data_IF_668846028347
#
_entry.id   IF_668846028347
#
_cell.length_a   1.000
_cell.length_b   1.000
_cell.length_c   1.000
_cell.angle_alpha   90.00
_cell.angle_beta   90.00
_cell.angle_gamma   90.00
#
_symmetry.space_group_name_H-M   'P 1'
#
loop_
_entity.id
_entity.type
_entity.pdbx_description
1 polymer ?
#
# COMPACT_ATOMS: atom_id res chain seq x y z
N UNK A 1 -20.96 -2.74 -13.95
CA UNK A 1 -19.68 -2.08 -13.44
C UNK A 1 -18.82 -2.97 -13.46
N UNK A 2 -17.91 -2.79 -14.65
CA UNK A 2 -16.46 -3.46 -14.71
C UNK A 2 -15.47 -2.39 -14.10
N UNK A 3 -15.16 -3.00 -12.84
CA UNK A 3 -14.28 -1.82 -11.77
C UNK A 3 -12.89 -2.62 -13.02
N UNK A 4 -11.93 -1.55 -12.95
CA UNK A 4 -11.01 -2.12 -13.50
C UNK A 4 -9.83 -2.88 -12.84
N UNK A 5 -9.90 -3.81 -12.84
CA UNK A 5 -9.60 -5.26 -12.17
C UNK A 5 -7.85 -4.43 -11.44
N UNK A 6 -7.69 -4.51 -10.55
CA UNK A 6 -6.17 -4.36 -9.53
C UNK A 6 -5.43 -4.93 -9.30
N UNK A 7 -4.46 -4.97 -10.44
CA UNK A 7 -3.46 -5.68 -10.94
C UNK A 7 -2.38 -6.35 -9.74
N UNK A 8 -2.07 -7.09 -9.70
CA UNK A 8 -1.26 -7.95 -8.23
C UNK A 8 0.08 -8.24 -8.97
N UNK A 9 1.50 -8.19 -8.89
CA UNK A 9 2.32 -8.50 -8.61
C UNK A 9 3.50 -8.76 -7.83
N UNK A 10 3.93 -9.93 -8.01
CA UNK A 10 4.65 -10.44 -6.69
C UNK A 10 6.23 -10.47 -7.40
N UNK A 11 7.42 -9.53 -6.82
CA UNK A 11 8.92 -9.84 -6.90
C UNK A 11 9.32 -10.69 -5.66
N UNK A 12 9.66 -11.94 -5.83
CA UNK A 12 10.15 -13.16 -5.05
C UNK A 12 11.59 -13.09 -6.04
N UNK A 13 12.98 -13.79 -4.87
CA UNK A 13 13.76 -14.07 -5.17
C UNK A 13 14.86 -13.51 -4.39
N UNK A 14 16.28 -14.60 -4.13
CA UNK A 14 17.12 -14.16 -3.17
C UNK A 14 17.60 -12.82 -2.64
N UNK A 15 17.85 -12.73 -1.25
CA UNK A 15 18.67 -11.37 -0.99
C UNK A 15 19.73 -10.76 -1.79
N UNK A 16 19.16 -9.37 -2.53
CA UNK A 16 20.15 -9.18 -2.78
C UNK A 16 20.32 -8.86 -4.70
N UNK A 17 19.28 -9.76 -5.17
CA UNK A 17 18.91 -9.73 -6.38
C UNK A 17 18.79 -8.57 -6.94
N UNK A 18 18.54 -7.33 -6.51
CA UNK A 18 18.17 -6.65 -7.40
C UNK A 18 16.15 -5.91 -7.37
N UNK A 19 15.66 -6.61 -6.49
CA UNK A 19 14.12 -6.81 -6.32
C UNK A 19 13.60 -5.02 -6.22
N UNK A 20 13.95 -4.34 -5.20
CA UNK A 20 13.37 -3.68 -5.03
C UNK A 20 13.77 -2.15 -5.98
N UNK A 21 15.37 -2.38 -6.35
CA UNK A 21 15.28 -1.72 -7.67
C UNK A 21 14.36 -1.79 -8.82
N UNK A 22 14.37 -3.01 -9.11
CA UNK A 22 13.18 -3.16 -9.87
C UNK A 22 11.75 -3.05 -10.19
N UNK A 23 11.76 -3.09 -8.68
CA UNK A 23 10.20 -2.10 -8.28
C UNK A 23 10.53 -0.96 -8.47
N UNK A 24 11.39 0.19 -7.51
CA UNK A 24 11.79 1.64 -8.17
C UNK A 24 11.51 2.54 -9.98
N UNK A 25 12.70 1.04 -10.51
CA UNK A 25 12.53 1.51 -11.95
C UNK A 25 11.51 1.48 -12.56
N UNK A 26 10.34 0.53 -12.37
CA UNK A 26 8.73 0.27 -12.87
C UNK A 26 8.04 1.40 -12.46
N UNK A 27 7.93 2.13 -11.03
CA UNK A 27 7.57 3.06 -10.47
C UNK A 27 7.78 4.50 -11.33
N UNK A 28 9.18 4.96 -11.43
CA UNK A 28 9.82 5.79 -11.94
C UNK A 28 9.16 5.66 -13.89
N UNK A 29 9.21 4.69 -14.34
CA UNK A 29 8.78 4.94 -15.45
C UNK A 29 7.48 4.95 -15.82
N UNK A 30 6.70 4.43 -14.61
CA UNK A 30 5.23 5.06 -14.84
C UNK A 30 5.04 6.52 -14.24
N UNK A 31 5.85 6.92 -13.47
CA UNK A 31 5.46 8.76 -12.97
C UNK A 31 6.04 9.10 -14.66
N UNK A 32 6.96 8.65 -15.07
CA UNK A 32 6.87 9.61 -16.54
C UNK A 32 6.39 9.32 -17.24
N UNK A 33 5.07 8.33 -17.87
CA UNK A 33 4.64 8.06 -18.73
C UNK A 33 3.35 8.95 -18.44
N UNK A 34 2.51 8.91 -17.09
CA UNK A 34 1.29 9.77 -16.92
C UNK A 34 1.00 9.85 -15.24
N UNK A 35 0.15 10.18 -15.21
CA UNK A 35 -0.27 11.15 -13.85
C UNK A 35 -0.95 9.68 -12.58
N UNK A 36 0.38 9.14 -12.35
CA UNK A 36 -0.19 7.95 -11.54
C UNK A 36 0.26 7.65 -9.96
N UNK A 37 -0.53 7.97 -9.07
CA UNK A 37 -0.15 8.04 -7.47
C UNK A 37 0.86 6.98 -7.06
N UNK A 38 2.05 6.81 -6.65
CA UNK A 38 2.53 5.85 -5.89
C UNK A 38 2.71 5.90 -4.70
N UNK A 39 2.67 5.00 -3.85
CA UNK A 39 2.32 5.11 -2.50
C UNK A 39 3.50 4.02 -2.38
N UNK A 40 4.45 4.23 -1.20
CA UNK A 40 5.42 3.11 -0.69
C UNK A 40 5.24 2.75 0.73
N UNK A 41 5.27 1.44 0.95
CA UNK A 41 5.14 0.99 2.24
C UNK A 41 5.96 -0.34 2.42
N UNK A 42 6.89 -0.31 3.82
CA UNK A 42 7.75 -1.28 4.24
C UNK A 42 6.44 -2.39 4.76
N UNK A 43 6.43 -2.97 4.33
CA UNK A 43 6.08 -4.72 4.79
C UNK A 43 6.70 -5.60 5.33
N UNK A 44 7.73 -5.02 6.02
CA UNK A 44 8.51 -5.90 7.00
C UNK A 44 7.77 -6.00 8.40
N UNK A 45 6.23 -6.18 8.53
CA UNK A 45 6.11 -6.77 10.00
C UNK A 45 4.47 -5.25 9.67
N UNK A 46 3.55 -6.28 10.50
CA UNK A 46 2.10 -5.55 10.67
C UNK A 46 2.39 -4.17 11.25
N UNK A 47 3.12 -3.61 12.18
CA UNK A 47 3.36 -2.38 12.69
C UNK A 47 3.82 -1.45 11.35
N UNK A 48 4.89 -1.40 10.54
CA UNK A 48 5.41 -0.88 9.51
C UNK A 48 4.37 -0.84 8.76
N UNK A 49 3.50 -1.67 7.93
CA UNK A 49 2.73 -1.48 7.26
C UNK A 49 1.75 -0.75 7.46
N UNK A 50 1.56 -0.81 8.74
CA UNK A 50 -0.01 0.00 9.35
C UNK A 50 0.47 1.74 9.64
N UNK A 51 1.99 1.64 10.23
CA UNK A 51 2.24 2.84 9.92
C UNK A 51 2.29 3.84 8.76
N UNK A 52 2.91 3.26 7.46
CA UNK A 52 2.91 3.34 6.25
C UNK A 52 1.72 3.45 5.84
N UNK A 53 0.46 2.91 6.32
CA UNK A 53 -1.00 2.74 5.57
C UNK A 53 -1.50 3.97 6.04
N UNK A 54 -1.51 4.33 7.52
CA UNK A 54 -1.55 5.76 8.14
C UNK A 54 -1.50 6.95 7.49
N UNK A 55 0.25 6.84 6.76
CA UNK A 55 0.67 8.11 6.59
C UNK A 55 -0.12 8.39 4.79
N UNK A 56 -0.33 6.95 3.93
CA UNK A 56 -1.21 6.87 2.96
C UNK A 56 -2.49 8.07 3.53
N UNK A 57 -2.83 7.50 4.29
CA UNK A 57 -4.25 7.92 4.28
C UNK A 57 -4.32 9.45 5.37
N UNK A 58 -3.31 10.32 5.79
CA UNK A 58 -3.27 11.42 6.03
C UNK A 58 -3.08 12.20 4.35
N UNK A 59 -2.31 11.67 3.94
CA UNK A 59 -1.56 12.08 2.40
C UNK A 59 -2.63 12.47 1.80
N UNK A 60 -3.93 11.78 1.67
CA UNK A 60 -5.04 12.09 0.87
C UNK A 60 -5.99 12.52 1.49
N UNK A 61 -5.89 13.25 3.00
CA UNK A 61 -6.88 13.80 3.76
C UNK A 61 -7.98 13.27 4.40
N UNK A 62 -7.78 12.06 4.19
CA UNK A 62 -9.01 11.35 5.15
C UNK A 62 -9.12 12.00 6.33
N UNK A 63 -10.03 12.21 7.25
CA UNK A 63 -10.42 13.20 8.84
C UNK A 63 -9.74 12.06 9.40
N UNK A 64 -8.82 12.58 10.16
CA UNK A 64 -8.50 11.35 11.34
C UNK A 64 -9.62 12.29 12.86
N UNK A 65 -10.37 10.89 13.49
CA UNK A 65 -10.91 11.52 14.44
C UNK A 65 -9.82 11.38 15.80
N UNK A 66 -9.69 11.74 17.05
CA UNK A 66 -8.83 12.02 17.97
C UNK A 66 -8.31 10.21 19.05
N UNK A 67 -9.04 9.54 18.64
CA UNK A 67 -8.55 8.00 19.70
C UNK A 67 -8.19 7.09 18.75
N UNK A 68 -8.10 6.25 19.59
CA UNK A 68 -7.46 4.92 19.23
C UNK A 68 -8.63 4.11 18.40
N UNK A 69 -9.80 4.44 18.60
CA UNK A 69 -11.03 3.78 17.74
C UNK A 69 -10.85 3.94 16.27
N UNK A 70 -10.28 5.07 16.10
CA UNK A 70 -9.83 6.02 14.89
C UNK A 70 -8.99 5.83 14.09
N UNK A 71 -7.87 5.40 14.82
CA UNK A 71 -6.71 4.22 14.17
C UNK A 71 -7.25 3.04 13.02
N UNK A 72 -8.16 2.53 13.48
CA UNK A 72 -9.11 1.17 12.72
C UNK A 72 -9.92 1.50 11.81
N UNK A 73 -10.43 2.98 12.27
CA UNK A 73 -11.55 3.65 11.35
C UNK A 73 -10.39 4.51 10.18
N UNK A 74 -9.40 4.99 10.17
CA UNK A 74 -8.45 5.44 9.45
C UNK A 74 -7.64 4.43 8.57
N UNK A 75 -7.72 3.42 8.79
CA UNK A 75 -6.98 2.23 7.79
C UNK A 75 -8.09 1.73 6.92
N UNK A 76 -9.68 1.64 7.79
CA UNK A 76 -10.48 1.32 6.91
C UNK A 76 -10.82 2.34 6.08
N UNK A 77 -11.20 3.82 6.18
CA UNK A 77 -11.15 4.59 5.28
C UNK A 77 -10.18 4.73 4.39
N UNK A 78 -8.99 4.40 4.28
CA UNK A 78 -7.77 4.30 3.52
C UNK A 78 -7.84 3.24 2.39
N UNK A 79 -8.42 2.20 2.83
CA UNK A 79 -8.48 1.20 2.18
C UNK A 79 -9.67 1.07 1.09
N UNK A 80 -11.07 2.16 1.74
CA UNK A 80 -12.18 2.90 1.29
C UNK A 80 -11.81 3.17 -0.01
N UNK A 81 -10.77 4.38 0.27
CA UNK A 81 -10.50 5.31 -1.01
C UNK A 81 -9.36 4.72 -2.22
N UNK A 82 -8.57 3.66 -1.66
CA UNK A 82 -7.73 2.84 -2.56
C UNK A 82 -9.42 2.30 -3.54
N UNK A 83 -10.06 1.66 -2.85
CA UNK A 83 -11.77 1.25 -3.63
C UNK A 83 -12.43 2.41 -4.93
N UNK A 84 -12.29 3.70 -4.13
CA UNK A 84 -13.31 4.27 -4.32
C UNK A 84 -12.65 5.14 -5.46
N UNK A 85 -13.80 6.15 -6.52
CA UNK A 85 -13.41 6.93 -7.51
C UNK A 85 -12.19 7.80 -7.42
N UNK A 86 -12.62 8.27 -6.04
CA UNK A 86 -11.55 9.10 -5.98
C UNK A 86 -9.99 9.22 -6.14
N UNK A 87 -9.65 7.94 -5.87
CA UNK A 87 -7.67 7.51 -5.99
C UNK A 87 -6.97 8.03 -7.44
N UNK A 88 -7.99 7.66 -7.92
CA UNK A 88 -7.63 7.73 -9.42
C UNK A 88 -6.60 6.55 -10.00
N UNK A 89 -5.63 6.48 -10.43
CA UNK A 89 -4.94 5.35 -10.94
C UNK A 89 -3.46 5.62 -9.95
N UNK A 90 -3.63 4.61 -9.07
CA UNK A 90 -2.30 4.61 -8.64
C UNK A 90 -1.62 3.19 -8.17
N UNK A 91 -0.23 2.63 -8.04
CA UNK A 91 0.71 2.05 -7.53
C UNK A 91 1.07 1.94 -6.25
N UNK A 92 0.80 1.11 -5.26
CA UNK A 92 0.80 0.58 -4.05
C UNK A 92 2.41 -0.48 -4.40
N UNK A 93 2.92 -0.01 -3.56
CA UNK A 93 4.92 -1.27 -3.47
C UNK A 93 4.75 -1.43 -1.69
N UNK A 94 4.81 -2.54 -1.74
CA UNK A 94 4.62 -2.93 -0.31
C UNK A 94 6.37 -3.87 -0.64
N UNK A 95 7.13 -3.17 0.21
CA UNK A 95 8.90 -3.62 -0.15
C UNK A 95 9.15 -4.42 1.01
N UNK A 96 10.01 -4.98 0.98
CA UNK A 96 10.53 -5.94 2.43
C UNK A 96 9.55 -7.11 3.35
N UNK A 97 7.86 -7.40 2.30
CA UNK A 97 7.13 -8.47 2.43
C UNK A 97 7.90 -9.48 2.79
N UNK A 98 8.52 -10.18 3.16
CA UNK A 98 9.55 -11.38 3.67
C UNK A 98 9.17 -12.68 4.31
N UNK A 99 8.48 -12.25 5.34
CA UNK A 99 8.03 -12.84 6.10
C UNK A 99 6.71 -12.88 6.37
N UNK A 100 6.15 -13.92 5.94
CA UNK A 100 4.60 -15.20 6.24
C UNK A 100 4.27 -14.84 7.55
N UNK A 101 5.20 -14.93 8.74
CA UNK A 101 4.65 -15.26 10.20
C UNK A 101 4.48 -13.76 10.69
N UNK A 102 4.73 -12.63 9.82
CA UNK A 102 4.72 -11.44 10.27
C UNK A 102 3.24 -10.68 9.52
N UNK A 103 2.39 -11.65 9.04
CA UNK A 103 1.01 -11.55 9.02
C UNK A 103 -0.39 -12.45 9.10
N UNK A 104 0.50 -13.49 9.68
CA UNK A 104 -0.74 -14.63 9.72
C UNK A 104 -0.55 -14.45 11.65
N UNK A 105 -1.74 -13.45 11.74
CA UNK A 105 -2.12 -13.48 13.23
C UNK A 105 -3.28 -12.31 13.28
N UNK A 106 -4.36 -12.00 12.73
CA UNK A 106 -5.20 -11.01 12.52
C UNK A 106 -6.43 -11.64 11.31
N UNK A 107 -6.88 -12.72 11.54
CA UNK A 107 -7.94 -13.05 10.39
C UNK A 107 -9.12 -12.38 11.89
N UNK A 108 -9.19 -11.59 11.52
CA UNK A 108 -10.67 -11.34 12.34
C UNK A 108 -12.24 -11.11 11.06
N UNK A 109 -13.58 -11.33 11.24
CA UNK A 109 -14.23 -11.53 10.08
C UNK A 109 -14.09 -9.99 9.94
#
# INVERSE_FOLDING_TARGET
CKSGAHNRVALHGLGGCGKTQIALEYVCRRTSEGHCNVFWVQGSGISKFTEGFKAIGQHVRIPLASTEKDEEELLRHTRTWFEGPDSGDWILVIDNADNDADFVGNTSP
#
